data_IF_950725160781
#
_entry.id   IF_950725160781
#
_cell.length_a   1.000
_cell.length_b   1.000
_cell.length_c   1.000
_cell.angle_alpha   90.00
_cell.angle_beta   90.00
_cell.angle_gamma   90.00
#
_symmetry.space_group_name_H-M   'P 1'
#
loop_
_entity.id
_entity.type
_entity.pdbx_description
1 polymer ?
#
# COMPACT_ATOMS: atom_id res chain seq x y z
N UNK A 1 -12.49 40.94 61.43
CA UNK A 1 -11.13 40.74 60.28
C UNK A 1 -11.22 39.63 59.65
N UNK A 2 -12.45 38.76 59.30
CA UNK A 2 -12.72 37.30 59.24
C UNK A 2 -12.98 37.21 57.30
N UNK A 3 -13.97 38.55 56.93
CA UNK A 3 -13.91 38.60 55.71
C UNK A 3 -13.14 38.03 54.70
N UNK A 4 -11.90 38.98 54.50
CA UNK A 4 -11.04 38.54 53.71
C UNK A 4 -10.11 37.08 53.61
N UNK A 5 -10.28 36.80 55.16
CA UNK A 5 -9.40 35.44 55.06
C UNK A 5 -10.32 34.05 54.23
N UNK A 6 -11.59 34.75 54.17
CA UNK A 6 -12.31 33.35 53.46
C UNK A 6 -12.66 33.20 51.99
N UNK A 7 -12.47 34.85 51.98
CA UNK A 7 -12.56 35.15 50.14
C UNK A 7 -10.92 34.45 49.47
N UNK A 8 -9.68 34.90 50.42
CA UNK A 8 -8.98 34.10 49.87
C UNK A 8 -8.37 32.72 49.19
N UNK A 9 -9.39 32.12 50.80
CA UNK A 9 -9.37 30.49 50.64
C UNK A 9 -10.60 30.07 49.73
N UNK A 10 -11.15 30.61 49.21
CA UNK A 10 -12.24 30.09 47.80
C UNK A 10 -11.15 30.58 46.52
N UNK A 11 -10.38 31.38 46.47
CA UNK A 11 -9.63 31.92 45.26
C UNK A 11 -9.04 30.78 45.22
N UNK A 12 -8.23 30.05 46.18
CA UNK A 12 -7.48 29.37 46.57
C UNK A 12 -7.63 27.82 46.15
N UNK A 13 -8.84 27.62 46.39
CA UNK A 13 -9.84 26.41 45.79
C UNK A 13 -10.05 26.32 44.29
N UNK A 14 -10.32 27.94 43.67
CA UNK A 14 -10.87 27.57 42.02
C UNK A 14 -9.56 27.81 41.21
N UNK A 15 -8.40 28.28 41.77
CA UNK A 15 -7.25 28.45 41.00
C UNK A 15 -6.53 26.62 40.98
N UNK A 16 -6.41 25.81 42.49
CA UNK A 16 -6.42 24.33 41.97
C UNK A 16 -7.21 23.73 40.72
N UNK A 17 -8.63 24.12 40.09
CA UNK A 17 -9.34 24.08 38.94
C UNK A 17 -8.25 24.18 37.89
N UNK A 18 -7.79 25.24 37.89
CA UNK A 18 -7.27 25.84 36.40
C UNK A 18 -5.42 25.40 36.08
N UNK A 19 -5.25 24.24 37.19
CA UNK A 19 -3.89 23.43 36.83
C UNK A 19 -4.45 21.90 36.52
N UNK A 20 -5.43 20.97 36.72
CA UNK A 20 -5.59 20.43 36.41
C UNK A 20 -5.84 20.40 34.74
N UNK A 21 -5.19 19.71 33.92
CA UNK A 21 -4.90 19.46 32.64
C UNK A 21 -5.90 18.66 32.57
N UNK A 22 -6.58 18.41 31.44
CA UNK A 22 -7.94 17.34 31.36
C UNK A 22 -7.48 15.99 30.66
N UNK A 23 -7.11 15.01 31.31
CA UNK A 23 -6.65 13.61 31.06
C UNK A 23 -7.55 13.60 29.81
N UNK A 24 -7.05 13.14 28.26
CA UNK A 24 -7.59 12.64 27.48
C UNK A 24 -7.42 11.00 27.21
N UNK A 25 -8.26 10.45 26.52
CA UNK A 25 -8.53 8.86 26.54
C UNK A 25 -7.52 8.64 25.22
N UNK A 26 -7.18 7.28 25.02
CA UNK A 26 -6.91 7.12 23.70
C UNK A 26 -8.01 6.99 22.67
N UNK A 27 -9.37 6.57 22.69
CA UNK A 27 -10.09 6.97 22.36
C UNK A 27 -10.55 8.28 21.58
N UNK A 28 -10.22 9.03 22.71
CA UNK A 28 -10.43 10.49 22.06
C UNK A 28 -9.15 11.10 21.01
N UNK A 29 -8.43 10.87 21.25
CA UNK A 29 -6.98 10.88 20.77
C UNK A 29 -7.10 10.55 19.29
N UNK A 30 -8.12 9.27 19.33
CA UNK A 30 -7.79 8.41 17.97
C UNK A 30 -9.04 9.09 17.03
N UNK A 31 -9.90 9.88 17.42
CA UNK A 31 -11.31 10.15 16.84
C UNK A 31 -10.89 11.96 16.47
N UNK A 32 -10.47 12.44 17.00
CA UNK A 32 -10.24 14.18 16.70
C UNK A 32 -8.52 14.37 16.26
N UNK A 33 -8.55 14.34 15.21
CA UNK A 33 -6.92 14.30 14.88
C UNK A 33 -6.49 16.01 15.18
N UNK A 34 -7.21 16.52 15.21
CA UNK A 34 -6.84 18.10 15.90
C UNK A 34 -6.14 18.27 17.04
N UNK A 35 -7.26 17.35 18.44
CA UNK A 35 -6.30 17.01 19.59
C UNK A 35 -5.39 16.26 19.31
N UNK A 36 -5.06 15.44 18.49
CA UNK A 36 -4.06 14.28 18.31
C UNK A 36 -2.78 15.26 17.75
N UNK A 37 -3.24 16.44 16.91
CA UNK A 37 -1.49 16.93 16.33
C UNK A 37 -1.53 18.22 17.21
N UNK A 38 -2.30 18.89 18.04
CA UNK A 38 -2.13 19.66 18.98
C UNK A 38 -0.82 19.35 20.21
N UNK A 39 -1.63 18.09 20.66
CA UNK A 39 -0.59 16.94 21.65
C UNK A 39 0.74 16.41 21.10
N UNK A 40 0.45 15.84 20.03
CA UNK A 40 1.97 16.08 19.30
C UNK A 40 3.06 16.42 19.02
N UNK A 41 2.81 17.87 18.91
CA UNK A 41 3.50 19.02 18.77
C UNK A 41 3.40 19.43 20.83
N UNK A 42 2.92 19.21 21.18
CA UNK A 42 3.11 19.75 22.67
C UNK A 42 3.56 18.35 23.67
N UNK A 43 3.73 17.28 23.15
CA UNK A 43 4.30 16.20 23.42
C UNK A 43 6.05 16.11 22.93
N UNK A 44 6.29 16.68 22.00
CA UNK A 44 7.47 16.93 21.37
C UNK A 44 8.47 15.49 21.40
N UNK A 45 8.28 14.28 22.03
CA UNK A 45 8.38 13.18 21.28
C UNK A 45 9.04 12.62 22.91
N UNK A 46 9.06 13.92 24.14
CA UNK A 46 9.64 13.42 25.22
C UNK A 46 8.96 13.29 26.43
N UNK A 47 7.71 14.01 26.19
CA UNK A 47 6.71 14.36 27.17
C UNK A 47 6.22 13.55 27.63
N UNK A 48 6.43 13.49 29.13
CA UNK A 48 5.69 12.53 30.20
C UNK A 48 4.85 12.46 31.44
N UNK A 49 3.59 13.16 30.65
CA UNK A 49 2.20 13.64 31.02
C UNK A 49 1.22 12.36 30.40
N UNK A 50 0.32 11.82 31.18
CA UNK A 50 -0.63 10.83 31.11
C UNK A 50 -1.09 10.88 29.34
N UNK A 51 -1.17 12.23 29.24
CA UNK A 51 -1.97 12.53 28.16
C UNK A 51 -0.60 12.21 26.79
N UNK A 52 0.50 12.48 26.89
CA UNK A 52 1.65 11.86 26.47
C UNK A 52 1.44 10.73 26.11
N UNK A 53 1.40 9.58 27.13
CA UNK A 53 1.27 8.51 26.90
C UNK A 53 -0.06 8.07 26.45
N UNK A 54 -0.73 8.35 26.95
CA UNK A 54 -2.32 7.52 25.87
C UNK A 54 -2.39 8.26 24.58
N UNK A 55 -1.59 9.42 23.83
CA UNK A 55 -1.11 9.72 22.64
C UNK A 55 -0.73 8.95 22.02
N UNK A 56 0.81 8.42 22.62
CA UNK A 56 1.45 7.30 21.74
C UNK A 56 0.25 6.19 21.57
N UNK A 57 -0.26 5.99 22.82
CA UNK A 57 -0.85 4.30 22.27
C UNK A 57 -1.80 4.27 21.22
N UNK A 58 -2.70 5.47 21.36
CA UNK A 58 -2.85 6.50 20.13
C UNK A 58 -2.91 6.06 19.04
N UNK A 59 -1.39 6.83 18.63
CA UNK A 59 -0.60 6.88 17.73
C UNK A 59 0.00 5.10 16.90
N UNK A 60 0.32 4.70 17.94
CA UNK A 60 0.65 3.35 18.00
C UNK A 60 -0.39 2.58 17.19
N UNK A 61 -2.16 2.71 17.71
CA UNK A 61 -3.20 1.77 16.99
C UNK A 61 -3.66 2.69 15.65
N UNK A 62 -3.38 3.47 15.58
CA UNK A 62 -3.82 4.34 14.26
C UNK A 62 -2.69 3.60 13.46
N UNK A 63 -1.64 3.68 13.61
CA UNK A 63 -0.40 3.18 12.57
C UNK A 63 -0.24 1.43 12.38
N UNK A 64 -0.73 0.95 13.17
CA UNK A 64 -0.88 -0.39 13.27
C UNK A 64 -2.22 -0.59 12.16
N UNK A 65 -3.52 -0.48 12.69
CA UNK A 65 -4.24 0.42 11.66
C UNK A 65 -4.41 0.26 9.89
N UNK A 66 -3.72 1.69 9.80
CA UNK A 66 -2.92 1.94 8.61
C UNK A 66 -2.08 0.99 8.14
N UNK A 67 -1.48 0.27 8.47
CA UNK A 67 -0.55 -0.96 8.07
C UNK A 67 -1.54 -1.77 7.27
N UNK A 68 -2.37 -2.40 8.39
CA UNK A 68 -3.28 -3.69 8.07
C UNK A 68 -3.96 -3.28 6.58
N UNK A 69 -4.50 -2.04 6.62
CA UNK A 69 -5.29 -1.22 5.25
C UNK A 69 -3.80 -1.84 4.18
N UNK A 70 -3.12 -1.04 4.54
CA UNK A 70 -2.12 -1.16 3.31
C UNK A 70 -1.77 -2.27 2.77
N UNK A 71 -1.43 -3.19 3.71
CA UNK A 71 -1.26 -4.60 3.78
C UNK A 71 -2.77 -5.56 2.96
N UNK A 72 -3.26 -5.21 3.04
CA UNK A 72 -4.94 -5.77 2.72
C UNK A 72 -4.77 -4.75 0.79
N UNK A 73 -4.32 -3.68 0.98
CA UNK A 73 -4.25 -3.50 -0.84
C UNK A 73 -3.17 -3.95 -1.42
N UNK A 74 -2.42 -3.70 -0.78
CA UNK A 74 -0.96 -4.06 -1.60
C UNK A 74 -1.42 -5.97 -1.79
N UNK A 75 -1.77 -6.33 -0.93
CA UNK A 75 -2.32 -8.12 -1.80
C UNK A 75 -2.96 -8.39 -2.59
N UNK A 76 -4.52 -7.46 -2.98
CA UNK A 76 -5.32 -7.28 -3.72
C UNK A 76 -4.32 -6.78 -4.76
N UNK A 77 -3.54 -6.07 -5.09
CA UNK A 77 -2.41 -5.35 -6.07
C UNK A 77 -1.82 -6.26 -6.65
N UNK A 78 -1.02 -7.49 -5.81
CA UNK A 78 -0.18 -8.34 -6.22
C UNK A 78 -0.96 -9.51 -6.79
N UNK A 79 -2.31 -9.90 -6.51
CA UNK A 79 -2.66 -11.13 -6.90
C UNK A 79 -3.43 -10.32 -8.18
N UNK A 80 -4.05 -9.61 -8.16
CA UNK A 80 -4.01 -8.62 -9.59
C UNK A 80 -3.16 -8.91 -10.66
N UNK A 81 -1.99 -8.37 -10.15
CA UNK A 81 -0.71 -8.00 -11.12
C UNK A 81 -0.43 -9.48 -11.36
N UNK A 82 -0.38 -10.43 -10.52
CA UNK A 82 -0.34 -11.79 -10.74
C UNK A 82 -1.02 -12.38 -11.76
N UNK A 83 -2.58 -12.15 -11.85
CA UNK A 83 -3.34 -12.71 -13.11
C UNK A 83 -3.11 -11.94 -14.34
N UNK A 84 -2.91 -10.94 -14.18
CA UNK A 84 -1.97 -9.97 -15.42
C UNK A 84 -1.12 -10.50 -16.01
N UNK A 85 -0.04 -10.53 -15.25
CA UNK A 85 1.23 -11.26 -16.28
C UNK A 85 1.15 -12.51 -16.17
N UNK A 86 0.13 -13.59 -16.04
CA UNK A 86 0.02 -15.02 -16.45
C UNK A 86 -0.54 -15.06 -18.28
N UNK A 87 -2.08 -13.83 -17.65
CA UNK A 87 -2.53 -13.76 -19.31
C UNK A 87 -1.50 -13.14 -20.05
N UNK A 88 -0.47 -12.43 -19.74
CA UNK A 88 -0.01 -11.45 -20.92
C UNK A 88 1.39 -13.25 -21.59
N UNK A 89 2.15 -13.74 -20.16
CA UNK A 89 2.66 -15.20 -20.21
C UNK A 89 2.27 -15.78 -21.53
N UNK A 90 0.79 -16.26 -21.03
CA UNK A 90 -0.23 -16.87 -22.00
C UNK A 90 -0.21 -16.57 -23.23
N UNK A 91 -0.44 -15.09 -23.39
CA UNK A 91 -0.74 -14.58 -24.79
C UNK A 91 0.78 -14.81 -25.60
N UNK A 92 1.65 -14.37 -24.83
CA UNK A 92 3.11 -14.53 -25.54
C UNK A 92 3.64 -15.78 -26.31
N UNK A 93 3.24 -16.83 -24.95
CA UNK A 93 3.63 -18.24 -25.44
C UNK A 93 2.72 -18.69 -26.92
N UNK A 94 1.61 -18.16 -26.80
CA UNK A 94 0.59 -18.67 -28.01
C UNK A 94 0.72 -17.42 -29.08
N UNK A 95 1.13 -16.52 -29.12
CA UNK A 95 1.99 -15.64 -30.27
C UNK A 95 3.17 -16.48 -30.80
N UNK A 96 3.92 -16.58 -29.61
CA UNK A 96 5.34 -17.27 -29.93
C UNK A 96 4.88 -18.90 -30.88
N UNK A 97 4.11 -19.39 -30.43
CA UNK A 97 4.32 -21.00 -31.09
C UNK A 97 3.56 -20.93 -32.14
N UNK A 98 2.63 -19.58 -32.21
CA UNK A 98 1.80 -19.33 -33.84
C UNK A 98 3.08 -18.76 -35.01
N UNK A 99 4.05 -18.34 -34.53
CA UNK A 99 4.54 -17.23 -35.40
C UNK A 99 5.75 -18.57 -35.58
N UNK A 100 5.84 -19.73 -35.01
CA UNK A 100 7.00 -20.79 -35.22
C UNK A 100 6.47 -21.59 -36.27
N UNK A 101 5.22 -22.03 -35.72
CA UNK A 101 4.10 -22.70 -36.62
C UNK A 101 4.13 -22.51 -38.20
N UNK A 102 4.03 -20.72 -38.50
CA UNK A 102 3.53 -20.30 -39.45
C UNK A 102 5.43 -19.92 -40.59
N UNK A 103 6.66 -19.92 -39.55
CA UNK A 103 7.86 -20.02 -40.33
C UNK A 103 8.23 -21.61 -40.81
N UNK A 104 7.95 -22.54 -39.87
CA UNK A 104 7.65 -23.93 -40.32
C UNK A 104 7.05 -24.53 -41.26
N UNK A 105 6.03 -23.75 -40.98
CA UNK A 105 5.10 -24.23 -42.77
C UNK A 105 5.58 -23.25 -43.79
N UNK A 106 6.10 -22.13 -43.84
CA UNK A 106 6.58 -21.42 -44.96
C UNK A 106 7.98 -21.61 -45.68
N UNK A 107 8.73 -22.91 -44.30
CA UNK A 107 10.12 -23.45 -44.49
C UNK A 107 9.93 -24.44 -45.97
N UNK A 108 9.04 -25.65 -44.94
CA UNK A 108 7.93 -27.00 -45.68
C UNK A 108 7.77 -26.34 -47.44
N UNK A 109 7.29 -25.56 -47.45
CA UNK A 109 6.60 -24.66 -48.67
C UNK A 109 7.52 -24.44 -49.50
N UNK A 110 8.61 -23.29 -49.02
CA UNK A 110 9.73 -23.23 -49.87
C UNK A 110 10.50 -24.79 -49.93
N UNK A 111 10.85 -25.54 -49.50
CA UNK A 111 11.59 -26.43 -49.50
C UNK A 111 10.87 -27.61 -50.81
N UNK A 112 9.39 -27.79 -50.50
CA UNK A 112 8.49 -28.46 -51.57
C UNK A 112 8.75 -27.76 -52.98
N UNK A 113 8.76 -26.42 -52.83
CA UNK A 113 9.03 -26.04 -54.04
C UNK A 113 9.84 -26.04 -54.90
N UNK A 114 11.29 -25.84 -53.88
CA UNK A 114 12.65 -26.08 -54.24
C UNK A 114 12.89 -27.72 -54.94
N UNK A 115 12.39 -28.66 -54.68
CA UNK A 115 12.31 -29.98 -54.46
C UNK A 115 11.79 -30.25 -55.78
N UNK A 116 10.53 -29.51 -56.55
CA UNK A 116 9.91 -29.30 -57.43
C UNK A 116 10.60 -28.91 -58.84
N UNK A 117 11.17 -28.51 -58.61
CA UNK A 117 12.06 -27.09 -59.53
C UNK A 117 13.73 -27.89 -59.93
N UNK A 118 13.83 -28.75 -58.83
CA UNK A 118 15.13 -29.63 -59.35
C UNK A 118 14.75 -30.68 -59.72
N UNK A 119 13.42 -31.29 -59.48
CA UNK A 119 13.20 -32.49 -60.17
C UNK A 119 12.56 -32.38 -61.47
N UNK A 120 12.30 -30.98 -61.78
CA UNK A 120 11.93 -30.73 -63.37
C UNK A 120 13.28 -30.12 -64.04
N UNK A 121 13.80 -29.54 -63.72
CA UNK A 121 15.53 -29.50 -63.98
C UNK A 121 15.98 -30.66 -64.90
N UNK A 122 16.34 -31.67 -63.54
CA UNK A 122 16.74 -32.72 -63.61
C UNK A 122 15.86 -33.74 -65.75
N UNK A 123 14.24 -33.74 -65.19
CA UNK A 123 13.84 -34.12 -66.17
C UNK A 123 14.19 -33.44 -67.64
N UNK A 124 14.26 -32.58 -67.52
CA UNK A 124 14.93 -31.75 -69.01
C UNK A 124 15.89 -31.86 -69.25
N UNK A 125 17.10 -31.96 -68.24
CA UNK A 125 18.58 -31.99 -68.71
C UNK A 125 18.72 -33.91 -69.35
N UNK A 126 17.75 -34.87 -68.88
CA UNK A 126 17.94 -36.32 -69.38
C UNK A 126 17.53 -36.67 -70.79
N UNK A 127 16.64 -35.50 -71.21
CA UNK A 127 15.69 -35.55 -72.73
C UNK A 127 16.54 -35.01 -74.07
#
# INVERSE_FOLDING_TARGET
>A
MNKVLITTLLFCTGIIAAGCEKTYSVAEFKKDEKLFDEWVTRCGGVGTSKNCENLRVAGAELEKERRAKIDEHNRKIDEELKAKRKAWIEKIEADTNRLRAEREAKERAAEERRAKERAAEEQQNNN
#
